data_IF_993931230725
#
_entry.id   IF_993931230725
#
_cell.length_a   1.000
_cell.length_b   1.000
_cell.length_c   1.000
_cell.angle_alpha   90.00
_cell.angle_beta   90.00
_cell.angle_gamma   90.00
#
_symmetry.space_group_name_H-M   'P 1'
#
loop_
_entity.id
_entity.type
_entity.pdbx_description
1 polymer ?
#
# COMPACT_ATOMS: atom_id res chain seq x y z
N UNK A 1 6.38 7.24 -37.80
CA UNK A 1 5.52 7.04 -38.07
C UNK A 1 4.17 7.02 -36.88
N UNK A 2 2.84 6.56 -38.20
CA UNK A 2 2.12 7.59 -37.94
C UNK A 2 0.93 7.22 -36.91
N UNK A 3 0.42 8.04 -36.27
CA UNK A 3 -0.76 7.62 -35.04
C UNK A 3 -2.25 8.05 -35.22
N UNK A 4 -1.98 8.09 -36.66
CA UNK A 4 -3.58 8.63 -38.03
C UNK A 4 -4.21 7.53 -38.58
N UNK A 5 -4.12 6.33 -37.95
CA UNK A 5 -4.96 5.61 -38.49
C UNK A 5 -6.52 5.66 -38.15
N UNK A 6 -7.08 5.88 -39.01
CA UNK A 6 -9.08 5.86 -38.37
C UNK A 6 -8.76 4.73 -37.79
N UNK A 7 -10.14 4.33 -37.35
CA UNK A 7 -10.69 3.42 -36.31
C UNK A 7 -11.30 2.42 -37.41
N UNK A 8 -11.08 1.51 -37.64
CA UNK A 8 -11.83 0.27 -38.60
C UNK A 8 -13.36 0.35 -38.28
N UNK A 9 -13.74 0.73 -39.64
CA UNK A 9 -15.59 0.74 -39.28
C UNK A 9 -15.95 -0.10 -38.09
N UNK A 10 -15.37 -1.11 -38.30
CA UNK A 10 -15.99 -1.97 -37.42
C UNK A 10 -15.96 -1.79 -35.91
N UNK A 11 -14.80 -1.16 -35.44
CA UNK A 11 -14.73 -1.09 -34.10
C UNK A 11 -15.35 0.59 -34.09
N UNK A 12 -15.49 1.30 -35.11
CA UNK A 12 -16.75 2.59 -34.44
C UNK A 12 -17.98 2.30 -34.07
N UNK A 13 -18.23 0.94 -35.13
CA UNK A 13 -19.74 0.56 -35.15
C UNK A 13 -19.77 0.01 -33.21
N UNK A 14 -19.05 -0.79 -32.92
CA UNK A 14 -19.16 -0.93 -31.56
C UNK A 14 -18.59 -0.07 -30.51
N UNK A 15 -17.73 0.53 -31.06
CA UNK A 15 -18.00 2.52 -30.05
C UNK A 15 -19.26 3.18 -29.86
N UNK A 16 -19.54 2.81 -30.84
CA UNK A 16 -21.22 3.38 -30.93
C UNK A 16 -22.37 2.61 -30.02
N UNK A 17 -22.52 1.49 -30.14
CA UNK A 17 -23.16 0.31 -29.51
C UNK A 17 -23.02 0.70 -27.89
N UNK A 18 -21.10 0.35 -27.93
CA UNK A 18 -20.83 0.64 -26.31
C UNK A 18 -21.60 1.91 -25.63
N UNK A 19 -21.46 3.22 -26.14
CA UNK A 19 -21.73 4.32 -26.01
C UNK A 19 -22.83 4.60 -25.81
N UNK A 20 -24.06 4.20 -26.68
CA UNK A 20 -25.43 3.72 -26.25
C UNK A 20 -25.59 2.80 -24.72
N UNK A 21 -25.11 1.65 -24.83
CA UNK A 21 -25.16 1.42 -23.69
C UNK A 21 -24.91 1.95 -22.59
N UNK A 22 -23.59 2.52 -22.45
CA UNK A 22 -23.30 3.18 -21.39
C UNK A 22 -24.39 4.34 -21.06
N UNK A 23 -24.95 5.04 -22.36
CA UNK A 23 -25.72 5.85 -22.11
C UNK A 23 -27.29 5.28 -21.48
N UNK A 24 -27.62 4.22 -21.83
CA UNK A 24 -28.83 3.37 -21.10
C UNK A 24 -28.73 3.00 -19.88
N UNK A 25 -27.51 2.49 -19.31
CA UNK A 25 -27.17 2.31 -17.78
C UNK A 25 -27.06 3.28 -16.92
N UNK A 26 -26.24 4.78 -17.77
CA UNK A 26 -26.71 5.82 -16.63
C UNK A 26 -28.23 6.51 -16.45
N UNK A 27 -28.60 6.60 -17.51
CA UNK A 27 -30.28 6.89 -17.53
C UNK A 27 -31.02 6.25 -16.68
N UNK A 28 -30.90 4.93 -16.72
CA UNK A 28 -31.33 3.63 -15.66
C UNK A 28 -30.95 4.06 -14.03
N UNK A 29 -29.62 3.98 -13.67
CA UNK A 29 -28.88 4.38 -12.49
C UNK A 29 -29.91 6.34 -11.93
N UNK A 30 -30.07 7.14 -12.66
CA UNK A 30 -30.42 7.74 -12.56
C UNK A 30 -32.02 8.11 -12.06
N UNK A 31 -32.43 7.22 -13.08
CA UNK A 31 -34.18 7.23 -12.73
C UNK A 31 -34.48 6.19 -11.66
N UNK A 32 -33.68 5.56 -11.45
CA UNK A 32 -34.04 4.28 -10.53
C UNK A 32 -33.24 4.70 -9.31
N UNK A 33 -32.72 6.34 -9.00
CA UNK A 33 -31.76 6.63 -7.91
C UNK A 33 -31.29 5.79 -7.28
N UNK A 34 -29.89 4.73 -8.10
CA UNK A 34 -29.25 3.42 -7.78
C UNK A 34 -28.02 3.96 -7.31
N UNK A 35 -27.63 3.67 -6.03
CA UNK A 35 -26.02 4.09 -5.48
C UNK A 35 -25.34 2.50 -5.89
N UNK A 36 -24.10 2.97 -6.37
CA UNK A 36 -23.24 2.14 -6.75
C UNK A 36 -21.81 2.43 -5.71
N UNK A 37 -21.90 1.05 -5.20
CA UNK A 37 -20.46 1.09 -4.25
C UNK A 37 -19.44 -0.08 -5.00
N UNK A 38 -18.23 0.43 -4.30
CA UNK A 38 -17.47 -0.71 -4.30
C UNK A 38 -16.96 -1.73 -3.30
N UNK A 39 -17.30 -2.71 -2.87
CA UNK A 39 -17.46 -3.58 -1.53
C UNK A 39 -15.66 -3.93 -0.90
N UNK A 40 -15.84 -3.87 0.32
CA UNK A 40 -14.30 -3.99 0.97
C UNK A 40 -13.76 -5.26 0.20
N UNK A 41 -14.75 -6.81 0.74
CA UNK A 41 -14.26 -7.66 -0.18
C UNK A 41 -14.88 -8.65 -1.64
N UNK A 42 -13.70 -8.81 -2.50
CA UNK A 42 -13.91 -9.28 -3.39
C UNK A 42 -14.01 -7.90 -4.56
N UNK A 43 -14.05 -7.99 -5.83
CA UNK A 43 -14.17 -7.14 -7.33
C UNK A 43 -15.58 -7.03 -7.54
N UNK A 44 -16.47 -6.98 -6.51
CA UNK A 44 -18.14 -6.58 -6.93
C UNK A 44 -18.11 -5.19 -6.08
N UNK A 45 -19.57 -5.02 -6.94
CA UNK A 45 -19.99 -4.02 -6.36
C UNK A 45 -21.30 -4.47 -6.01
N UNK A 46 -22.24 -3.55 -5.49
CA UNK A 46 -22.92 -2.98 -4.58
C UNK A 46 -23.82 -2.48 -5.18
N UNK A 47 -24.53 -2.50 -5.80
CA UNK A 47 -26.30 -1.78 -6.92
C UNK A 47 -27.36 -1.91 -6.05
N UNK A 48 -28.06 -0.93 -5.68
CA UNK A 48 -29.24 -0.78 -4.87
C UNK A 48 -29.49 0.67 -4.99
N UNK A 49 -31.01 0.82 -4.59
CA UNK A 49 -31.83 2.20 -3.90
C UNK A 49 -30.40 3.13 -3.21
N UNK A 50 -30.93 4.41 -2.84
CA UNK A 50 -30.60 4.79 -1.18
C UNK A 50 -31.42 4.05 -0.22
N UNK A 51 -32.66 4.05 -0.20
CA UNK A 51 -33.14 3.59 0.95
C UNK A 51 -32.96 2.41 1.16
N UNK A 52 -32.69 1.76 0.40
CA UNK A 52 -32.08 -0.11 0.86
C UNK A 52 -31.32 0.20 1.21
N UNK A 53 -30.23 0.76 0.88
CA UNK A 53 -29.16 1.09 1.45
C UNK A 53 -29.02 1.37 3.10
N UNK A 54 -29.28 2.38 3.11
CA UNK A 54 -29.73 2.96 4.18
C UNK A 54 -30.72 2.54 5.38
N UNK A 55 -31.76 1.46 5.17
CA UNK A 55 -32.66 0.25 5.88
C UNK A 55 -31.34 -0.87 5.94
N UNK A 56 -30.51 -1.20 5.29
CA UNK A 56 -29.40 -2.68 5.46
C UNK A 56 -28.93 -1.80 6.42
N UNK A 57 -28.16 -0.66 6.67
CA UNK A 57 -26.99 0.30 7.31
C UNK A 57 -27.90 0.13 8.43
N UNK A 58 -28.86 0.44 8.80
CA UNK A 58 -30.06 0.46 10.40
C UNK A 58 -30.32 -0.83 10.42
N UNK A 59 -30.94 -2.24 10.30
CA UNK A 59 -30.79 -3.24 10.11
C UNK A 59 -29.39 -3.76 11.13
N UNK A 60 -28.07 -3.37 10.13
CA UNK A 60 -26.49 -3.65 10.97
C UNK A 60 -26.07 -3.44 11.76
N UNK A 61 -26.74 -2.48 11.86
CA UNK A 61 -26.59 -1.58 13.31
C UNK A 61 -27.11 -2.12 14.35
N UNK A 62 -28.44 -2.22 14.13
CA UNK A 62 -29.37 -2.87 15.04
C UNK A 62 -29.18 -4.19 15.51
N UNK A 63 -29.25 -5.15 14.57
CA UNK A 63 -28.78 -6.57 14.42
C UNK A 63 -27.11 -7.17 15.79
N UNK A 64 -26.39 -6.16 15.40
CA UNK A 64 -25.42 -6.58 16.27
C UNK A 64 -24.78 -5.34 17.04
N UNK A 65 -24.47 -5.51 18.60
CA UNK A 65 -24.34 -5.21 20.02
C UNK A 65 -22.85 -4.67 19.80
N UNK A 66 -22.50 -4.79 18.80
CA UNK A 66 -21.04 -4.15 18.11
C UNK A 66 -20.53 -2.53 17.89
N UNK A 67 -21.96 -2.04 17.82
CA UNK A 67 -21.93 -0.42 17.60
C UNK A 67 -22.75 0.41 18.76
N UNK A 68 -21.97 1.18 19.10
CA UNK A 68 -22.60 2.39 20.14
C UNK A 68 -22.75 3.86 19.88
N UNK A 69 -24.34 4.22 19.55
CA UNK A 69 -24.07 5.53 19.33
C UNK A 69 -23.41 6.65 19.75
N UNK A 70 -22.31 7.49 18.87
CA UNK A 70 -21.37 8.35 20.29
C UNK A 70 -22.57 9.54 20.23
N UNK A 71 -22.25 10.62 20.67
CA UNK A 71 -22.93 11.66 21.46
C UNK A 71 -22.40 13.16 21.23
N UNK A 72 -21.98 13.29 20.55
CA UNK A 72 -20.98 13.68 19.92
C UNK A 72 -19.91 13.31 18.62
N UNK A 73 -19.65 14.10 17.46
CA UNK A 73 -18.42 13.73 16.24
C UNK A 73 -17.01 13.58 17.22
N UNK A 74 -16.57 12.25 16.87
CA UNK A 74 -15.07 12.15 17.22
C UNK A 74 -13.81 12.70 16.96
N UNK A 75 -14.53 13.16 15.23
CA UNK A 75 -13.65 13.97 14.46
C UNK A 75 -13.25 16.07 14.70
N UNK A 76 -14.40 15.94 15.58
CA UNK A 76 -14.10 17.61 16.18
C UNK A 76 -12.69 17.60 16.94
N UNK A 77 -12.66 16.47 17.76
CA UNK A 77 -11.33 16.15 18.58
C UNK A 77 -10.16 16.31 18.18
N UNK A 78 -9.92 15.80 16.80
CA UNK A 78 -9.56 15.77 15.76
C UNK A 78 -8.62 16.73 15.38
N UNK A 79 -9.54 17.76 14.99
CA UNK A 79 -9.66 18.76 14.03
C UNK A 79 -9.02 20.10 15.19
N UNK A 80 -8.98 19.77 16.81
CA UNK A 80 -8.39 20.70 17.18
C UNK A 80 -7.80 20.28 18.85
N UNK A 81 -6.77 18.97 17.88
CA UNK A 81 -5.73 18.97 18.77
C UNK A 81 -4.24 19.11 18.00
N UNK A 82 -3.56 20.42 18.54
CA UNK A 82 -2.37 20.33 17.66
C UNK A 82 -1.27 19.65 18.42
N UNK A 83 -1.43 18.43 18.90
CA UNK A 83 -0.38 17.96 19.74
C UNK A 83 -0.54 16.14 19.36
N UNK A 84 -0.78 15.67 18.41
CA UNK A 84 -1.03 14.52 17.84
C UNK A 84 -0.41 14.75 16.38
N UNK A 85 0.65 14.43 16.12
CA UNK A 85 1.62 13.79 15.36
C UNK A 85 0.85 13.35 13.91
N UNK A 86 -0.35 14.10 13.26
CA UNK A 86 -1.07 12.66 11.98
C UNK A 86 -0.19 12.33 11.13
N UNK A 87 -0.11 11.50 10.88
CA UNK A 87 0.42 10.29 9.82
C UNK A 87 -0.01 10.82 8.48
N UNK A 88 0.00 11.41 7.99
CA UNK A 88 -0.69 11.50 5.90
C UNK A 88 0.04 10.07 5.48
N UNK A 89 -1.20 9.27 5.08
CA UNK A 89 -1.32 8.07 4.64
C UNK A 89 -1.48 8.22 3.38
N UNK A 90 0.02 8.11 2.62
CA UNK A 90 -0.65 8.46 1.01
C UNK A 90 -1.58 7.18 0.17
N UNK A 91 -2.24 8.00 -0.63
CA UNK A 91 -3.28 6.29 -1.51
C UNK A 91 -2.55 6.33 -2.70
N UNK A 92 -1.49 5.57 -2.69
CA UNK A 92 -0.46 5.76 -4.01
C UNK A 92 -1.05 4.58 -5.08
N UNK A 93 -2.41 4.21 -4.88
CA UNK A 93 -2.98 3.60 -5.83
C UNK A 93 -2.95 4.01 -7.31
N UNK A 94 -2.14 3.71 -8.04
CA UNK A 94 -1.96 3.95 -10.01
C UNK A 94 -0.85 5.18 -9.65
N UNK A 95 0.08 5.46 -8.80
CA UNK A 95 0.85 6.16 -8.89
C UNK A 95 2.07 5.37 -10.44
N UNK A 96 2.54 6.24 -10.96
CA UNK A 96 3.41 6.14 -12.01
C UNK A 96 4.77 5.56 -11.49
N UNK A 97 5.57 5.32 -10.17
CA UNK A 97 6.25 4.08 -9.57
C UNK A 97 5.63 3.11 -9.51
N UNK A 98 4.34 2.96 -8.86
CA UNK A 98 4.08 1.82 -8.34
C UNK A 98 4.54 0.40 -9.04
N UNK A 99 4.75 -0.05 -9.98
CA UNK A 99 5.28 -0.89 -11.06
C UNK A 99 6.72 -1.04 -11.14
N UNK A 100 7.49 0.06 -10.79
CA UNK A 100 8.86 -0.15 -10.73
C UNK A 100 9.37 -0.61 -9.44
N UNK A 101 8.67 -0.23 -8.11
CA UNK A 101 8.34 -0.32 -6.81
C UNK A 101 7.94 -1.93 -6.35
N UNK A 102 6.80 -2.36 -7.37
CA UNK A 102 7.29 -3.82 -7.15
C UNK A 102 7.98 -4.95 -8.08
N UNK A 103 8.33 -4.11 -9.02
CA UNK A 103 9.67 -4.68 -9.70
C UNK A 103 10.93 -5.20 -8.73
N UNK A 104 10.93 -3.64 -8.16
CA UNK A 104 12.73 -3.45 -7.55
C UNK A 104 12.27 -4.53 -6.00
N UNK A 105 11.14 -4.73 -5.27
CA UNK A 105 10.60 -5.14 -4.46
C UNK A 105 11.02 -7.14 -4.79
N UNK A 106 10.10 -7.47 -6.12
CA UNK A 106 10.54 -9.00 -6.55
C UNK A 106 11.68 -8.97 -6.87
N UNK A 107 12.83 -8.22 -7.10
CA UNK A 107 14.15 -8.13 -7.66
C UNK A 107 15.09 -8.79 -5.93
N UNK A 108 14.59 -7.39 -5.24
CA UNK A 108 15.58 -7.22 -4.04
C UNK A 108 15.25 -8.31 -2.57
N UNK A 109 14.11 -8.40 -2.27
CA UNK A 109 13.42 -8.90 -1.87
C UNK A 109 14.12 -10.47 -0.69
N UNK A 110 14.33 -11.29 -2.24
CA UNK A 110 14.93 -12.41 -1.91
C UNK A 110 16.10 -12.56 -1.07
N UNK A 111 17.30 -11.61 -1.54
CA UNK A 111 18.27 -10.90 -1.50
C UNK A 111 18.32 -10.26 -0.04
N UNK A 112 17.67 -9.78 0.12
CA UNK A 112 16.91 -9.50 1.81
C UNK A 112 17.41 -10.14 2.46
N UNK A 113 15.90 -10.93 2.00
CA UNK A 113 15.60 -11.82 3.04
C UNK A 113 16.46 -13.42 3.50
N UNK A 114 17.71 -13.51 2.20
CA UNK A 114 18.67 -14.78 2.39
C UNK A 114 19.93 -13.74 3.32
N UNK A 115 20.28 -12.85 3.23
CA UNK A 115 21.38 -12.15 4.01
C UNK A 115 21.31 -11.25 5.14
N UNK A 116 19.87 -10.55 5.33
CA UNK A 116 19.33 -9.91 6.84
C UNK A 116 18.56 -10.66 7.61
N UNK A 117 18.78 -12.11 7.47
CA UNK A 117 17.42 -13.36 8.33
C UNK A 117 18.18 -13.58 9.34
N UNK A 118 19.20 -13.19 9.92
CA UNK A 118 20.02 -13.31 11.18
C UNK A 118 20.12 -12.32 12.11
N UNK A 119 19.29 -11.01 11.40
CA UNK A 119 19.56 -9.81 12.34
C UNK A 119 18.41 -8.65 11.75
N UNK A 120 17.32 -9.52 11.71
CA UNK A 120 16.14 -8.97 11.40
C UNK A 120 14.88 -9.74 12.24
N UNK A 121 13.75 -9.46 12.58
CA UNK A 121 12.59 -9.48 13.41
C UNK A 121 11.85 -9.52 12.58
N UNK A 122 10.94 -10.35 12.30
CA UNK A 122 9.73 -9.96 11.14
C UNK A 122 8.45 -9.98 11.74
N UNK A 123 7.83 -10.80 12.52
CA UNK A 123 6.92 -10.48 13.59
C UNK A 123 7.36 -10.99 14.89
N UNK A 124 5.95 -10.99 15.80
CA UNK A 124 5.76 -11.20 17.18
C UNK A 124 6.84 -12.85 17.43
N UNK A 125 6.16 -13.65 15.97
CA UNK A 125 6.46 -15.46 16.60
C UNK A 125 7.71 -15.20 16.41
N UNK A 126 8.55 -14.60 15.30
CA UNK A 126 9.88 -14.48 14.90
C UNK A 126 10.53 -14.02 16.04
N UNK A 127 10.05 -12.87 17.47
CA UNK A 127 10.37 -12.50 18.56
C UNK A 127 11.13 -13.70 19.56
N UNK A 128 9.70 -14.44 19.59
CA UNK A 128 9.58 -15.28 20.46
C UNK A 128 10.55 -16.40 20.25
N UNK A 129 11.02 -17.14 19.04
CA UNK A 129 11.91 -17.82 18.97
C UNK A 129 12.85 -17.52 18.74
N UNK A 130 13.45 -16.18 18.61
CA UNK A 130 14.95 -15.90 18.64
C UNK A 130 15.26 -15.39 20.14
N UNK A 131 14.38 -15.17 20.94
CA UNK A 131 14.59 -14.85 22.33
C UNK A 131 14.15 -16.59 23.06
N UNK A 132 13.76 -17.27 22.60
CA UNK A 132 14.08 -18.35 23.08
C UNK A 132 15.31 -19.22 22.79
N UNK A 133 15.75 -19.05 21.72
CA UNK A 133 17.10 -19.79 21.33
C UNK A 133 18.42 -19.14 22.29
N UNK A 134 18.07 -17.56 22.18
CA UNK A 134 19.03 -16.81 22.86
C UNK A 134 19.00 -17.43 24.74
N UNK A 135 17.94 -17.32 25.05
CA UNK A 135 17.71 -18.30 26.31
C UNK A 135 18.39 -19.20 26.39
N UNK A 136 17.88 -20.60 25.72
CA UNK A 136 18.77 -21.59 25.45
C UNK A 136 20.23 -21.95 25.51
N UNK A 137 20.80 -20.61 24.74
CA UNK A 137 22.51 -20.90 24.80
C UNK A 137 22.54 -20.27 26.41
N UNK A 138 22.11 -19.81 27.19
CA UNK A 138 21.99 -19.37 28.55
C UNK A 138 22.64 -18.25 28.94
N UNK A 139 21.92 -17.17 27.61
CA UNK A 139 22.98 -15.65 26.98
C UNK A 139 22.12 -15.00 27.70
N UNK A 140 20.47 -15.13 27.60
CA UNK A 140 19.66 -14.50 28.78
C UNK A 140 19.41 -14.60 30.24
N UNK A 141 20.70 -14.04 30.84
CA UNK A 141 20.60 -13.65 32.71
C UNK A 141 20.02 -13.03 32.93
N UNK A 142 19.16 -12.84 34.30
CA UNK A 142 19.04 -11.86 35.12
C UNK A 142 19.13 -10.45 35.27
N UNK A 143 20.50 -10.49 34.75
CA UNK A 143 21.33 -8.85 34.81
C UNK A 143 21.03 -8.84 33.13
N UNK A 144 20.03 -9.14 32.06
CA UNK A 144 20.31 -8.90 31.24
C UNK A 144 19.22 -7.21 31.12
N UNK A 145 19.84 -6.53 30.40
CA UNK A 145 18.97 -5.64 30.23
C UNK A 145 18.47 -5.24 28.58
N UNK A 146 17.10 -5.00 28.84
CA UNK A 146 16.14 -4.49 27.48
C UNK A 146 16.28 -3.35 27.20
N UNK A 147 16.45 -2.48 26.47
CA UNK A 147 16.75 -1.07 25.60
C UNK A 147 15.80 -1.17 24.61
N UNK A 148 15.02 -0.62 24.32
CA UNK A 148 14.13 0.46 23.14
C UNK A 148 14.55 1.56 22.79
N UNK A 149 14.51 1.48 21.22
CA UNK A 149 14.99 2.98 20.22
C UNK A 149 13.73 2.93 19.40
N UNK A 150 13.05 4.22 19.75
CA UNK A 150 12.07 4.91 18.98
C UNK A 150 12.45 5.26 17.60
N UNK A 151 12.35 5.47 16.81
CA UNK A 151 12.53 5.76 15.47
C UNK A 151 11.79 7.08 14.55
N UNK A 152 11.60 8.08 15.14
CA UNK A 152 10.98 9.11 14.52
C UNK A 152 10.96 9.27 13.21
N UNK A 153 9.60 9.56 12.54
CA UNK A 153 9.48 10.52 11.19
C UNK A 153 10.46 9.35 10.05
N UNK A 154 10.76 8.27 10.07
CA UNK A 154 11.52 7.04 9.34
C UNK A 154 11.57 7.22 7.94
N UNK A 155 10.27 7.56 7.52
CA UNK A 155 10.21 7.45 5.94
C UNK A 155 10.33 9.38 5.94
N UNK A 156 10.03 10.02 6.10
CA UNK A 156 10.59 11.80 5.46
C UNK A 156 11.77 12.13 5.76
N UNK A 157 12.38 11.45 7.27
CA UNK A 157 13.80 11.86 7.41
C UNK A 157 15.27 10.76 6.15
N UNK A 158 14.04 10.18 5.46
CA UNK A 158 15.27 8.84 4.85
C UNK A 158 16.09 9.94 3.84
N UNK A 159 17.68 10.00 4.42
CA UNK A 159 18.44 10.69 3.19
C UNK A 159 18.74 9.85 1.71
N UNK A 160 17.87 10.15 0.76
CA UNK A 160 17.39 9.82 -0.30
C UNK A 160 19.11 9.37 -1.12
N UNK A 161 19.87 9.68 -1.31
CA UNK A 161 21.21 9.38 -1.75
C UNK A 161 21.93 8.69 -1.29
N UNK A 162 22.26 8.91 0.17
CA UNK A 162 23.07 8.08 1.07
C UNK A 162 22.32 6.29 0.86
N UNK A 163 20.75 6.42 1.09
CA UNK A 163 19.89 5.18 0.99
C UNK A 163 20.70 4.08 -0.31
N UNK A 164 20.71 5.46 -1.38
CA UNK A 164 20.99 4.72 -2.77
C UNK A 164 21.94 3.95 -2.39
N UNK A 165 23.57 4.94 -2.03
CA UNK A 165 24.56 4.54 -1.75
C UNK A 165 24.90 2.90 -1.09
N UNK A 166 24.15 3.09 -0.32
CA UNK A 166 23.69 2.14 1.00
C UNK A 166 23.04 0.63 0.34
N UNK A 167 22.35 0.86 -0.46
CA UNK A 167 21.66 -0.34 -1.65
C UNK A 167 22.60 -1.13 -2.45
N UNK A 168 23.92 0.18 -2.99
CA UNK A 168 24.58 -0.27 -3.98
C UNK A 168 25.66 -1.20 -3.42
N UNK A 169 26.20 -0.67 -2.00
CA UNK A 169 27.28 -0.92 -1.10
C UNK A 169 26.90 -2.40 -0.90
N UNK A 170 25.85 -2.82 -0.34
CA UNK A 170 25.00 -3.86 0.13
C UNK A 170 24.87 -4.95 -1.17
N UNK A 171 24.93 -4.63 -1.92
CA UNK A 171 24.73 -5.24 -3.23
C UNK A 171 26.34 -6.22 -3.30
N UNK A 172 27.07 -4.83 -3.51
CA UNK A 172 28.75 -4.86 -4.28
C UNK A 172 29.43 -6.01 -2.61
N UNK A 173 29.12 -5.56 -1.58
CA UNK A 173 29.47 -6.64 -0.38
C UNK A 173 29.09 -8.42 -0.83
N UNK A 174 27.96 -8.44 -1.19
CA UNK A 174 27.31 -9.90 -1.04
C UNK A 174 27.47 -10.39 -2.40
N UNK A 175 28.42 -9.58 -3.34
CA UNK A 175 28.97 -10.03 -4.69
C UNK A 175 28.35 -10.13 -5.23
N UNK A 176 27.34 -9.18 -5.53
CA UNK A 176 26.62 -9.34 -7.08
C UNK A 176 27.11 -7.98 -7.58
N UNK A 177 26.87 -8.11 -9.45
CA UNK A 177 27.16 -7.22 -9.95
C UNK A 177 25.87 -7.38 -11.23
N UNK A 178 24.96 -7.89 -10.73
CA UNK A 178 23.71 -7.78 -11.43
C UNK A 178 23.26 -8.76 -10.99
N UNK A 179 21.82 -8.41 -10.77
CA UNK A 179 20.20 -9.14 -10.16
C UNK A 179 19.33 -9.20 -11.28
N UNK A 180 19.25 -10.34 -11.38
CA UNK A 180 18.70 -10.91 -12.39
C UNK A 180 18.70 -10.91 -13.97
N UNK A 181 19.94 -10.74 -13.98
CA UNK A 181 20.28 -9.82 -15.47
C UNK A 181 20.46 -8.27 -15.72
N UNK A 182 20.25 -7.94 -14.46
CA UNK A 182 20.18 -5.89 -14.90
C UNK A 182 21.33 -5.66 -13.91
N UNK A 183 22.04 -4.59 -14.66
CA UNK A 183 23.20 -3.71 -13.51
C UNK A 183 22.30 -3.48 -12.42
N UNK A 184 23.28 -3.05 -11.55
CA UNK A 184 23.45 -2.40 -10.00
C UNK A 184 22.98 -1.05 -10.34
N UNK A 185 23.75 -0.31 -11.49
CA UNK A 185 23.49 0.77 -12.35
C UNK A 185 21.82 1.68 -12.47
N UNK A 186 21.28 0.74 -13.02
CA UNK A 186 19.70 0.76 -13.76
C UNK A 186 19.01 0.34 -12.26
N UNK A 187 19.09 -0.65 -11.18
CA UNK A 187 18.82 -0.77 -9.97
C UNK A 187 18.70 0.72 -9.06
N UNK A 188 20.40 1.33 -8.83
CA UNK A 188 20.35 2.31 -8.38
C UNK A 188 19.07 3.77 -9.21
N UNK A 189 19.25 3.69 -10.39
CA UNK A 189 18.18 4.45 -11.56
C UNK A 189 17.06 4.14 -10.80
N UNK A 190 16.34 2.80 -11.22
CA UNK A 190 15.44 3.00 -10.65
C UNK A 190 14.95 3.25 -9.40
N UNK A 191 15.53 2.45 -8.69
CA UNK A 191 15.49 3.28 -6.83
C UNK A 191 15.16 4.09 -6.76
N UNK A 192 15.93 5.05 -7.26
CA UNK A 192 16.08 7.16 -7.80
C UNK A 192 14.63 7.45 -8.00
N UNK A 193 14.27 6.75 -8.83
CA UNK A 193 12.74 7.33 -9.49
C UNK A 193 11.81 7.32 -8.15
N UNK A 194 11.82 6.02 -7.46
CA UNK A 194 10.90 6.04 -7.06
C UNK A 194 11.46 6.36 -5.40
N UNK A 195 12.47 7.04 -4.80
CA UNK A 195 12.85 8.16 -3.92
C UNK A 195 11.99 9.13 -4.23
N UNK A 196 12.41 9.60 -5.34
CA UNK A 196 12.15 10.69 -5.96
C UNK A 196 10.70 11.38 -6.49
N UNK A 197 9.90 10.49 -7.07
CA UNK A 197 8.66 10.82 -7.57
C UNK A 197 7.98 10.04 -6.90
N UNK A 198 8.12 9.12 -5.64
CA UNK A 198 7.16 9.07 -4.65
C UNK A 198 6.88 10.39 -3.59
N UNK A 199 5.98 11.03 -3.69
CA UNK A 199 5.76 12.75 -3.13
C UNK A 199 5.37 11.56 -2.00
N UNK A 200 5.99 11.79 -0.92
CA UNK A 200 5.44 12.06 0.50
C UNK A 200 4.59 13.30 0.97
N UNK A 201 3.68 13.46 0.38
CA UNK A 201 2.48 14.72 0.28
C UNK A 201 1.92 14.67 2.08
#
# INVERSE_FOLDING_TARGET
QSYLTPLSYKDQLKSLERAQILGSIRRTIKNMNLIIRVTDKGNNFYIGSAGEFEEKAENFFSDTNAFIELSSNPFNEILNKDSIPVRPIEHTIHASTTKISKFLDKILRPIFDDKCKDTTIVDGASLITELSKYNKKGLLKPTTLFCTFDIRNLYTMLPQEETLDILMAFLHVHGYKKVKGISIDTIKKLASIVLKDNVFA
#
